data_IF_010764041359
#
_entry.id   IF_010764041359
#
_cell.length_a   1.000
_cell.length_b   1.000
_cell.length_c   1.000
_cell.angle_alpha   90.00
_cell.angle_beta   90.00
_cell.angle_gamma   90.00
#
_symmetry.space_group_name_H-M   'P 1'
#
loop_
_entity.id
_entity.type
_entity.pdbx_description
1 polymer ?
#
# COMPACT_ATOMS: atom_id res chain seq x y z
N UNK A 1 -7.70 -1.91 -12.14
CA UNK A 1 -7.75 -2.33 -11.13
C UNK A 1 -8.65 -2.61 -9.81
N UNK A 2 -7.93 -4.11 -9.75
CA UNK A 2 -8.83 -4.71 -9.03
C UNK A 2 -7.98 -4.96 -7.37
N UNK A 3 -8.96 -4.34 -6.51
CA UNK A 3 -8.14 -4.86 -5.16
C UNK A 3 -8.67 -6.28 -4.80
N UNK A 4 -7.16 -7.22 -5.15
CA UNK A 4 -7.80 -8.80 -5.35
C UNK A 4 -7.85 -8.76 -4.25
N UNK A 5 -6.98 -9.39 -3.09
CA UNK A 5 -6.93 -9.07 -1.99
C UNK A 5 -6.75 -8.46 -0.54
N UNK A 6 -7.21 -8.41 0.71
CA UNK A 6 -7.30 -7.83 1.76
C UNK A 6 -6.55 -8.63 2.27
N UNK A 7 -5.18 -8.57 2.69
CA UNK A 7 -4.06 -9.39 3.56
C UNK A 7 -4.10 -8.91 5.19
N UNK A 8 -4.06 -7.63 5.72
CA UNK A 8 -3.86 -7.05 7.28
C UNK A 8 -5.01 -6.31 7.33
N UNK A 9 -5.29 -5.87 8.35
CA UNK A 9 -6.14 -4.65 8.90
C UNK A 9 -5.54 -4.54 10.35
N UNK A 10 -5.41 -3.24 10.76
CA UNK A 10 -5.17 -2.80 12.16
C UNK A 10 -6.18 -1.44 12.49
N UNK A 11 -6.56 -1.63 13.61
CA UNK A 11 -7.55 -0.94 14.16
C UNK A 11 -7.15 -0.24 15.30
N UNK A 12 -6.89 0.99 15.27
CA UNK A 12 -6.69 2.10 16.16
C UNK A 12 -7.83 2.82 17.06
N UNK A 13 -7.89 2.80 18.37
CA UNK A 13 -8.88 3.30 19.01
C UNK A 13 -8.99 4.55 19.41
N UNK A 14 -9.30 5.54 19.82
CA UNK A 14 -9.32 6.97 19.72
C UNK A 14 -8.84 6.95 20.91
N UNK A 15 -7.89 8.25 20.70
CA UNK A 15 -7.55 8.68 22.67
C UNK A 15 -7.23 9.88 22.53
N UNK A 16 -8.20 10.50 22.80
CA UNK A 16 -8.89 12.18 23.10
C UNK A 16 -9.04 12.46 21.61
N UNK A 17 -7.95 13.91 22.15
CA UNK A 17 -7.82 14.59 20.76
C UNK A 17 -6.41 14.41 20.12
N UNK A 18 -6.15 13.19 20.47
CA UNK A 18 -4.43 13.24 20.08
C UNK A 18 -4.68 12.28 18.44
N UNK A 19 -5.41 11.25 18.94
CA UNK A 19 -5.92 10.31 17.71
C UNK A 19 -7.50 10.08 17.47
N UNK A 20 -7.70 10.45 16.69
CA UNK A 20 -8.75 9.91 16.42
C UNK A 20 -9.26 8.14 15.93
N UNK A 21 -10.13 7.57 15.91
CA UNK A 21 -10.33 6.21 15.37
C UNK A 21 -10.20 6.14 14.39
N UNK A 22 -9.46 5.11 13.60
CA UNK A 22 -8.81 4.91 12.35
C UNK A 22 -9.11 3.32 12.42
N UNK A 23 -9.10 3.06 11.19
CA UNK A 23 -8.88 1.37 10.89
C UNK A 23 -8.03 1.62 9.22
N UNK A 24 -6.82 0.97 9.17
CA UNK A 24 -6.08 0.64 7.95
C UNK A 24 -5.98 -1.13 7.82
N UNK A 25 -6.29 -0.63 6.19
CA UNK A 25 -6.69 -1.89 5.52
C UNK A 25 -5.51 -1.89 4.44
N UNK A 26 -4.41 -3.11 4.24
CA UNK A 26 -3.86 -3.37 3.06
C UNK A 26 -3.83 -4.38 2.54
N UNK A 27 -3.96 -3.66 1.29
CA UNK A 27 -4.17 -5.12 0.15
C UNK A 27 -3.29 -4.89 -1.00
N UNK A 28 -3.26 -6.64 -1.14
CA UNK A 28 -3.04 -6.69 -2.98
C UNK A 28 -3.40 -6.03 -4.33
N UNK A 29 -3.07 -5.27 -5.15
CA UNK A 29 -3.46 -4.84 -6.24
C UNK A 29 -3.02 -5.49 -7.46
N UNK A 30 -3.81 -6.30 -8.15
CA UNK A 30 -3.52 -6.73 -9.56
C UNK A 30 -4.10 -6.08 -10.55
N UNK A 31 -3.05 -5.29 -11.78
CA UNK A 31 -4.50 -5.11 -12.90
C UNK A 31 -4.20 -6.24 -13.94
N UNK A 32 -5.36 -6.36 -14.20
CA UNK A 32 -6.20 -7.54 -14.53
C UNK A 32 -6.18 -7.74 -16.30
N UNK A 33 -5.21 -7.08 -16.63
CA UNK A 33 -3.97 -7.42 -17.58
C UNK A 33 -2.61 -8.21 -17.70
N UNK A 34 -2.49 -9.04 -18.63
CA UNK A 34 -1.69 -10.29 -18.53
C UNK A 34 -0.32 -10.18 -18.01
N UNK A 35 0.42 -9.27 -17.58
CA UNK A 35 1.91 -8.59 -17.74
C UNK A 35 2.01 -9.05 -16.25
N UNK A 36 0.94 -9.61 -15.43
CA UNK A 36 0.76 -10.39 -14.10
C UNK A 36 2.07 -9.72 -12.90
N UNK A 37 1.87 -8.27 -12.71
CA UNK A 37 2.72 -7.36 -11.82
C UNK A 37 1.60 -7.51 -10.61
N UNK A 38 2.20 -7.45 -9.40
CA UNK A 38 1.66 -6.83 -7.99
C UNK A 38 1.90 -5.66 -7.76
N UNK A 39 0.58 -4.68 -7.20
CA UNK A 39 0.93 -3.80 -6.01
C UNK A 39 0.49 -4.06 -4.90
N UNK A 40 0.51 -2.64 -3.98
CA UNK A 40 -0.10 -2.50 -2.43
C UNK A 40 -1.03 -1.49 -2.89
N UNK A 41 -1.98 -1.46 -2.05
CA UNK A 41 -3.15 -0.66 -1.68
C UNK A 41 -3.12 -0.22 0.06
N UNK A 42 -2.87 0.70 -0.09
CA UNK A 42 -3.46 0.86 1.57
C UNK A 42 -4.71 2.01 1.72
N UNK A 43 -5.78 1.43 2.54
CA UNK A 43 -7.21 1.94 2.70
C UNK A 43 -7.18 2.68 4.48
N UNK A 44 -7.61 3.90 4.60
CA UNK A 44 -7.72 4.47 5.80
C UNK A 44 -9.21 4.43 6.10
N UNK A 45 -10.04 4.00 6.88
CA UNK A 45 -11.39 4.45 7.13
C UNK A 45 -11.29 4.82 8.43
N UNK A 46 -12.12 6.19 8.37
CA UNK A 46 -12.60 6.97 9.32
C UNK A 46 -13.87 7.14 9.91
N UNK A 47 -14.55 7.52 10.52
CA UNK A 47 -15.75 8.05 11.06
C UNK A 47 -16.71 9.06 10.15
N UNK A 48 -15.67 9.87 9.15
CA UNK A 48 -16.00 10.93 8.32
C UNK A 48 -15.40 10.66 6.85
N UNK A 49 -14.47 9.71 6.49
CA UNK A 49 -13.77 9.60 5.51
C UNK A 49 -13.11 8.18 5.31
N UNK A 50 -13.30 7.14 3.97
CA UNK A 50 -12.69 6.66 3.61
C UNK A 50 -11.71 7.38 2.75
N UNK A 51 -10.10 6.61 2.87
CA UNK A 51 -8.95 7.48 2.12
C UNK A 51 -8.23 6.27 1.56
N UNK A 52 -7.93 5.87 0.36
CA UNK A 52 -7.18 4.79 -0.24
C UNK A 52 -5.93 5.59 -1.29
N UNK A 53 -5.07 4.73 -1.04
CA UNK A 53 -3.80 4.99 -2.28
C UNK A 53 -3.20 3.83 -2.52
N UNK A 54 -3.12 3.94 -3.47
CA UNK A 54 -2.54 2.58 -4.27
C UNK A 54 -1.54 2.91 -5.06
N UNK A 55 -0.44 1.93 -5.22
CA UNK A 55 0.89 1.70 -5.67
C UNK A 55 0.59 0.41 -6.78
N UNK A 56 1.39 0.79 -8.33
CA UNK A 56 1.34 -0.83 -9.10
C UNK A 56 2.34 -1.06 -9.80
N UNK A 57 2.43 -2.39 -9.73
CA UNK A 57 3.16 -2.72 -10.53
C UNK A 57 4.84 -2.86 -10.14
N UNK A 58 4.69 -2.98 -8.78
CA UNK A 58 6.09 -2.94 -7.82
C UNK A 58 6.66 -4.32 -7.85
N UNK A 59 6.10 -5.37 -8.11
CA UNK A 59 7.10 -6.72 -8.59
C UNK A 59 6.12 -7.46 -9.13
N UNK A 60 6.79 -8.73 -9.61
CA UNK A 60 6.47 -10.14 -10.58
C UNK A 60 5.84 -10.86 -9.51
N UNK A 61 6.22 -10.89 -8.13
CA UNK A 61 5.93 -11.63 -7.32
C UNK A 61 4.92 -11.52 -6.32
N UNK A 62 4.16 -12.03 -6.17
CA UNK A 62 2.74 -12.19 -4.84
C UNK A 62 3.61 -11.95 -3.32
N UNK A 63 4.64 -12.78 -3.59
CA UNK A 63 5.37 -13.60 -2.40
C UNK A 63 5.70 -12.13 -1.53
N UNK A 64 6.92 -11.39 -2.82
CA UNK A 64 7.59 -9.79 -2.49
C UNK A 64 6.41 -8.82 -2.23
N UNK A 65 4.80 -8.78 -2.47
CA UNK A 65 4.28 -7.90 -2.73
C UNK A 65 3.63 -7.93 -1.64
N UNK A 66 3.13 -9.18 -0.67
CA UNK A 66 2.90 -9.40 0.30
C UNK A 66 4.02 -9.25 1.47
N UNK A 67 5.14 -9.01 1.73
CA UNK A 67 6.42 -8.71 2.48
C UNK A 67 6.41 -7.60 2.40
N UNK A 68 6.25 -6.60 1.34
CA UNK A 68 5.72 -4.98 1.10
C UNK A 68 4.59 -5.03 2.12
N UNK A 69 3.64 -5.70 1.80
CA UNK A 69 2.43 -5.47 2.67
C UNK A 69 2.85 -5.23 4.41
N UNK A 70 3.02 -6.74 4.47
CA UNK A 70 4.08 -6.76 6.03
C UNK A 70 4.75 -5.41 6.81
N UNK A 71 5.54 -5.08 5.69
CA UNK A 71 6.74 -4.17 6.49
C UNK A 71 5.49 -2.79 6.66
N UNK A 72 4.95 -2.32 5.55
CA UNK A 72 3.57 -0.90 5.80
C UNK A 72 2.79 -1.28 7.11
N UNK A 73 2.43 -3.05 7.37
CA UNK A 73 1.47 -2.94 8.14
C UNK A 73 2.43 -3.02 9.59
N UNK A 74 3.30 -3.43 9.73
CA UNK A 74 4.28 -3.14 11.42
C UNK A 74 4.85 -1.77 11.35
N UNK A 75 4.25 -0.81 10.56
CA UNK A 75 4.87 0.78 10.81
C UNK A 75 4.05 1.40 10.50
N UNK A 76 2.22 0.93 10.62
CA UNK A 76 1.73 1.57 10.36
C UNK A 76 1.23 2.83 9.14
N UNK A 77 2.23 2.49 7.77
CA UNK A 77 2.02 3.32 6.77
C UNK A 77 0.36 3.86 6.66
N UNK A 78 0.23 4.82 6.70
CA UNK A 78 -1.07 5.54 5.97
C UNK A 78 -0.74 5.68 4.50
N UNK A 79 -2.24 5.91 4.07
CA UNK A 79 -2.44 6.25 2.34
C UNK A 79 -1.55 7.59 1.87
N UNK A 80 -1.33 8.69 2.79
CA UNK A 80 -0.97 9.76 2.55
C UNK A 80 0.65 9.38 2.09
N UNK A 81 1.17 8.78 2.39
CA UNK A 81 2.75 8.65 3.05
C UNK A 81 3.30 7.42 1.65
N UNK A 82 2.19 6.31 1.27
CA UNK A 82 2.32 5.37 0.91
C UNK A 82 3.08 5.71 -0.81
N UNK A 83 3.17 6.76 -1.39
CA UNK A 83 3.88 6.55 -2.61
C UNK A 83 5.31 7.49 -2.33
N UNK A 84 5.41 8.22 -1.14
CA UNK A 84 6.93 8.41 -0.94
C UNK A 84 7.95 6.88 -0.54
N UNK A 85 6.72 6.49 0.34
CA UNK A 85 8.03 5.49 0.88
C UNK A 85 7.81 3.70 0.27
N UNK A 86 7.02 3.67 -0.89
CA UNK A 86 7.19 2.90 -2.43
C UNK A 86 8.24 3.25 -2.76
N UNK A 87 8.54 4.69 -3.37
CA UNK A 87 9.79 5.34 -4.12
C UNK A 87 11.17 4.71 -3.24
N UNK A 88 11.12 5.50 -2.35
CA UNK A 88 12.07 5.10 -1.26
C UNK A 88 12.62 3.36 -1.44
N UNK A 89 11.67 2.56 -0.84
CA UNK A 89 11.48 0.75 -1.47
C UNK A 89 12.02 0.30 -2.56
N UNK A 90 11.86 1.23 -3.83
CA UNK A 90 12.09 0.45 -5.23
C UNK A 90 13.69 1.22 -5.36
N UNK A 91 13.84 2.48 -5.01
CA UNK A 91 15.03 2.92 -5.10
C UNK A 91 16.19 2.40 -4.03
N UNK A 92 15.96 2.15 -3.36
CA UNK A 92 17.01 1.17 -2.46
C UNK A 92 17.13 -0.04 -2.65
N UNK A 93 16.36 -0.77 -3.48
CA UNK A 93 16.51 -2.67 -3.42
C UNK A 93 15.86 -2.59 -2.20
N UNK A 94 15.23 -2.73 -1.20
CA UNK A 94 14.71 -2.93 -0.24
C UNK A 94 14.10 -4.27 -0.44
N UNK A 95 13.37 -4.36 -1.31
CA UNK A 95 12.87 -5.37 -1.20
C UNK A 95 13.36 -5.69 -3.05
N UNK A 96 13.04 -6.92 -3.64
CA UNK A 96 13.17 -7.04 -4.95
C UNK A 96 11.80 -6.84 -5.62
N UNK A 97 12.01 -5.35 -6.34
CA UNK A 97 11.14 -4.68 -6.74
C UNK A 97 10.95 -4.64 -7.81
N UNK A 98 10.34 -4.32 -8.77
CA UNK A 98 10.47 -4.00 -10.01
C UNK A 98 10.43 -1.97 -10.01
N UNK A 99 11.47 -1.87 -11.15
CA UNK A 99 11.26 -0.34 -11.31
C UNK A 99 9.80 0.33 -11.53
N UNK A 100 9.65 1.10 -10.95
CA UNK A 100 7.68 2.08 -11.05
C UNK A 100 8.01 2.32 -12.11
N UNK A 101 6.53 2.44 -12.75
CA UNK A 101 5.88 2.96 -13.97
C UNK A 101 5.57 4.23 -13.53
N UNK A 102 5.91 5.27 -12.96
CA UNK A 102 5.36 6.55 -12.72
C UNK A 102 6.10 7.56 -13.41
N UNK A 103 4.79 7.88 -14.44
CA UNK A 103 5.02 8.69 -15.82
C UNK A 103 5.67 10.18 -14.87
N UNK A 104 6.77 10.02 -15.16
CA UNK A 104 7.17 11.20 -15.38
C UNK A 104 6.25 12.62 -16.58
N UNK A 105 5.58 13.35 -16.40
CA UNK A 105 4.96 14.44 -16.83
C UNK A 105 6.27 15.34 -17.85
N UNK A 106 6.54 15.49 -18.56
CA UNK A 106 6.91 16.31 -19.63
C UNK A 106 5.47 16.88 -20.04
#
# INVERSE_FOLDING_TARGET
MEISDLLYKRKFTAFGHIQPEKELAYCIVTDGADNGKYGVAVTQYTKRTTETQAVKDITKSRKAAEKVLLFLYENAITPAVLPEIMHDIVMYDVFECGEFGGTADE
#
